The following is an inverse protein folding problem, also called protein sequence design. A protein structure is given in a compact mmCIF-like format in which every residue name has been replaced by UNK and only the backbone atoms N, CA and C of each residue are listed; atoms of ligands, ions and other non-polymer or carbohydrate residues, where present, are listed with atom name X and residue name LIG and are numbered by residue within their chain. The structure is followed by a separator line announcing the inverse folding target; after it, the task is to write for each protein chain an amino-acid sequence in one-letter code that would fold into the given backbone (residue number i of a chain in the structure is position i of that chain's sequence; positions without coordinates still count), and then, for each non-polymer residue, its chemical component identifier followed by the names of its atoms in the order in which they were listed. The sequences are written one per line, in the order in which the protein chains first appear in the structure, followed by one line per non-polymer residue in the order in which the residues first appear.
data_IF_765510795578
#
_entry.id   IF_765510795578
#
_cell.length_a   1.000
_cell.length_b   1.000
_cell.length_c   1.000
_cell.angle_alpha   90.00
_cell.angle_beta   90.00
_cell.angle_gamma   90.00
#
_symmetry.space_group_name_H-M   'P 1'
#
loop_
_entity.id
_entity.type
_entity.pdbx_description
1 polymer ?
#
# COMPACT_ATOMS: atom_id res chain seq x y z
N UNK A 1 20.05 -17.60 4.73
CA UNK A 1 19.93 -15.81 4.38
C UNK A 1 20.06 -15.94 2.74
N UNK A 2 20.61 -16.30 2.59
CA UNK A 2 20.98 -16.15 1.01
C UNK A 2 19.56 -16.91 -0.05
N UNK A 3 19.12 -18.21 0.50
CA UNK A 3 17.51 -18.14 -0.46
C UNK A 3 16.75 -17.17 -0.38
N UNK A 4 16.51 -16.77 1.03
CA UNK A 4 15.17 -15.83 1.78
C UNK A 4 15.59 -14.35 1.17
N UNK A 5 17.05 -13.88 0.60
CA UNK A 5 17.49 -12.62 0.09
C UNK A 5 17.11 -12.91 -1.44
N UNK A 6 17.81 -14.12 -2.01
CA UNK A 6 17.13 -14.27 -3.50
C UNK A 6 16.01 -14.22 -3.49
N UNK A 7 14.60 -14.96 -2.96
CA UNK A 7 13.38 -15.08 -3.13
C UNK A 7 12.87 -13.69 -3.07
N UNK A 8 13.42 -12.73 -1.80
CA UNK A 8 12.84 -11.21 -1.48
C UNK A 8 13.45 -10.39 -2.70
N UNK A 9 14.86 -10.51 -3.09
CA UNK A 9 14.82 -9.61 -4.17
C UNK A 9 14.42 -9.81 -5.80
N UNK A 10 13.98 -11.07 -5.54
CA UNK A 10 13.05 -11.50 -7.20
C UNK A 10 11.58 -10.96 -6.36
N UNK A 11 10.90 -10.78 -5.76
CA UNK A 11 9.60 -10.50 -5.56
C UNK A 11 9.42 -8.82 -5.60
N UNK A 12 10.84 -8.28 -5.05
CA UNK A 12 10.93 -6.53 -5.06
C UNK A 12 10.86 -6.16 -6.31
N UNK A 13 11.84 -7.53 -7.28
CA UNK A 13 12.01 -6.60 -8.81
C UNK A 13 10.84 -6.34 -9.46
N UNK A 14 9.92 -7.38 -9.61
CA UNK A 14 8.41 -7.58 -9.85
C UNK A 14 7.76 -6.26 -9.46
N UNK A 15 7.82 -5.93 -8.24
CA UNK A 15 7.04 -5.30 -7.63
C UNK A 15 7.50 -3.63 -8.21
N UNK A 16 9.00 -3.76 -8.02
CA UNK A 16 9.64 -2.39 -8.48
C UNK A 16 9.46 -1.89 -10.18
N UNK A 17 9.44 -3.05 -10.94
CA UNK A 17 8.96 -2.50 -12.32
C UNK A 17 7.53 -2.33 -12.89
N UNK A 18 6.59 -2.95 -11.80
CA UNK A 18 5.32 -2.96 -12.03
C UNK A 18 5.14 -1.10 -11.62
N UNK A 19 6.06 -0.26 -10.44
CA UNK A 19 5.85 1.18 -9.93
C UNK A 19 6.29 1.67 -10.84
N UNK A 20 7.77 1.55 -11.37
CA UNK A 20 7.98 2.43 -12.19
C UNK A 20 6.99 2.32 -13.22
N UNK A 21 6.84 0.68 -14.33
CA UNK A 21 5.97 1.21 -15.30
C UNK A 21 4.06 2.23 -15.09
N UNK A 22 3.44 2.12 -13.68
CA UNK A 22 2.96 2.74 -13.49
C UNK A 22 3.00 4.25 -13.23
N UNK A 23 4.26 4.50 -12.72
CA UNK A 23 4.56 5.61 -12.72
C UNK A 23 4.90 6.63 -13.95
N UNK A 24 5.70 5.64 -14.79
CA UNK A 24 5.17 6.38 -16.90
C UNK A 24 3.93 6.53 -16.76
N UNK A 25 3.24 5.61 -16.89
CA UNK A 25 1.29 5.76 -17.27
C UNK A 25 0.90 7.06 -16.37
N UNK A 26 1.42 7.25 -14.89
CA UNK A 26 1.01 8.57 -14.63
C UNK A 26 1.49 10.04 -14.92
N UNK A 27 2.55 9.26 -15.61
CA UNK A 27 3.16 10.81 -16.17
C UNK A 27 2.93 11.09 -17.13
N UNK A 28 2.42 10.11 -18.13
CA UNK A 28 1.71 10.11 -19.55
C UNK A 28 0.07 10.83 -18.94
N UNK A 29 -0.76 10.53 -18.50
CA UNK A 29 -2.21 10.45 -17.72
C UNK A 29 -2.38 12.61 -17.38
N UNK A 30 -1.00 12.93 -16.40
CA UNK A 30 -0.68 14.00 -16.41
C UNK A 30 -1.00 15.47 -17.76
N UNK A 31 -0.60 14.85 -18.53
CA UNK A 31 -0.30 15.63 -20.15
C UNK A 31 -1.70 15.32 -20.81
N UNK A 32 -2.77 14.47 -20.56
CA UNK A 32 -3.82 14.20 -21.08
C UNK A 32 -4.59 14.56 -20.63
N UNK A 33 -5.18 14.33 -18.97
CA UNK A 33 -6.53 14.11 -18.14
C UNK A 33 -6.38 15.94 -17.68
N UNK A 34 -7.54 16.94 -17.57
CA UNK A 34 -7.28 17.80 -16.55
C UNK A 34 -6.87 18.20 -15.29
N UNK A 35 -5.98 18.97 -15.08
CA UNK A 35 -5.12 19.08 -13.79
C UNK A 35 -6.47 18.56 -12.62
N UNK A 36 -7.43 19.26 -12.33
CA UNK A 36 -8.89 19.49 -11.53
C UNK A 36 -9.07 18.11 -10.79
N UNK A 37 -8.99 17.30 -12.11
CA UNK A 37 -9.94 15.72 -12.39
C UNK A 37 -8.50 14.90 -11.43
N UNK A 38 -7.49 15.30 -12.00
CA UNK A 38 -6.12 14.50 -11.42
C UNK A 38 -6.02 14.59 -10.17
N UNK A 39 -6.12 16.03 -9.57
CA UNK A 39 -6.17 16.54 -8.17
C UNK A 39 -7.19 15.92 -7.05
N UNK A 40 -8.17 15.52 -7.87
CA UNK A 40 -9.41 14.71 -7.10
C UNK A 40 -9.43 13.40 -6.89
N UNK A 41 -9.10 12.84 -7.86
CA UNK A 41 -8.71 11.63 -7.98
C UNK A 41 -7.28 11.18 -7.27
N UNK A 42 -6.60 11.67 -7.72
CA UNK A 42 -5.09 11.22 -7.08
C UNK A 42 -4.75 11.56 -5.79
N UNK A 43 -5.72 12.34 -5.09
CA UNK A 43 -5.25 13.26 -3.63
C UNK A 43 -6.59 13.03 -2.93
N UNK A 44 -7.82 13.30 -2.83
CA UNK A 44 -9.00 13.13 -2.32
C UNK A 44 -9.24 11.44 -2.39
N UNK A 45 -9.67 10.95 -3.72
CA UNK A 45 -10.75 9.62 -3.73
C UNK A 45 -9.81 8.84 -3.40
N UNK A 46 -8.54 8.59 -3.79
CA UNK A 46 -7.18 7.60 -3.63
C UNK A 46 -7.06 7.61 -2.39
N UNK A 47 -6.65 8.74 -1.37
CA UNK A 47 -6.70 8.98 -0.17
C UNK A 47 -7.97 7.91 0.90
N UNK A 48 -8.96 8.26 0.05
CA UNK A 48 -10.07 7.41 0.89
C UNK A 48 -9.54 5.99 1.01
N UNK A 49 -9.82 5.66 -0.49
CA UNK A 49 -9.57 4.05 -0.94
C UNK A 49 -8.31 3.53 0.01
N UNK A 50 -7.03 4.27 -0.04
CA UNK A 50 -5.61 4.07 0.61
C UNK A 50 -5.81 3.86 1.85
N UNK A 51 -6.63 5.03 2.19
CA UNK A 51 -6.86 4.59 4.31
C UNK A 51 -7.91 4.14 4.75
N UNK A 52 -8.92 3.42 3.92
CA UNK A 52 -9.84 2.38 4.28
C UNK A 52 -9.09 0.83 3.92
N UNK A 53 -8.40 0.78 2.76
CA UNK A 53 -7.75 -0.81 2.62
C UNK A 53 -6.13 -1.12 3.76
N UNK A 54 -5.54 0.13 3.70
CA UNK A 54 -4.75 -0.10 4.65
C UNK A 54 -4.47 -0.06 6.19
N UNK A 55 -5.54 0.44 6.60
CA UNK A 55 -6.32 0.09 7.73
C UNK A 55 -6.87 -1.60 7.83
N UNK A 56 -7.30 -2.03 6.94
CA UNK A 56 -7.80 -3.42 6.71
C UNK A 56 -6.66 -3.94 6.61
N UNK A 57 -5.79 -3.94 5.58
CA UNK A 57 -4.90 -4.93 5.15
C UNK A 57 -3.76 -4.97 6.66
N UNK A 58 -3.56 -3.97 6.50
CA UNK A 58 -1.99 -4.06 7.70
C UNK A 58 -2.08 -4.50 8.64
N UNK A 59 -2.85 -5.04 9.39
CA UNK A 59 -2.70 -5.37 10.80
C UNK A 59 -3.08 -6.87 10.04
N UNK A 60 -3.98 -7.36 9.20
CA UNK A 60 -4.14 -8.99 8.73
C UNK A 60 -2.91 -9.32 8.10
N UNK A 61 -1.98 -8.70 7.25
CA UNK A 61 -1.00 -9.12 6.81
C UNK A 61 0.43 -9.70 7.46
N UNK A 62 0.29 -8.72 8.97
CA UNK A 62 0.99 -9.24 10.01
C UNK A 62 0.85 -10.22 10.82
N UNK A 63 -1.17 -10.39 10.98
CA UNK A 63 -1.88 -11.72 11.38
C UNK A 63 -0.69 -13.08 10.87
N UNK A 64 0.10 -13.17 9.85
CA UNK A 64 0.28 -14.05 9.39
C UNK A 64 1.71 -14.85 10.27
N UNK A 65 2.24 -13.80 11.61
CA UNK A 65 2.96 -13.80 12.45
C UNK A 65 2.53 -14.82 13.58
N UNK A 66 1.23 -14.78 13.56
CA UNK A 66 0.40 -15.30 14.82
C UNK A 66 0.07 -17.09 14.62
N UNK A 67 1.14 -17.49 15.93
CA UNK A 67 0.82 -18.75 16.02
C UNK A 67 -0.18 -19.56 16.69
N UNK A 68 -1.21 -18.74 16.16
CA UNK A 68 -3.30 -19.87 15.81
C UNK A 68 -3.01 -21.08 15.11
N UNK A 69 -3.71 -21.81 15.69
CA UNK A 69 -4.66 -22.89 14.89
C UNK A 69 -5.13 -22.78 13.66
N UNK A 70 -4.74 -23.22 12.35
CA UNK A 70 -5.02 -22.98 10.94
C UNK A 70 -6.67 -22.25 10.63
N UNK A 71 -7.41 -23.16 11.45
CA UNK A 71 -9.16 -22.86 11.30
C UNK A 71 -9.58 -21.92 11.94
N UNK A 72 -8.39 -21.82 13.11
CA UNK A 72 -8.88 -19.91 13.91
C UNK A 72 -8.37 -19.28 13.13
N UNK A 73 -7.19 -19.50 12.54
CA UNK A 73 -6.05 -18.32 12.03
C UNK A 73 -7.04 -18.23 10.97
N UNK A 74 -7.89 -19.19 10.06
CA UNK A 74 -8.73 -18.73 8.61
C UNK A 74 -9.84 -17.80 8.94
N UNK A 75 -10.31 -17.79 9.83
CA UNK A 75 -11.89 -17.39 10.76
C UNK A 75 -11.24 -15.61 10.98
N UNK A 76 -10.22 -15.80 11.73
CA UNK A 76 -10.11 -14.49 11.86
C UNK A 76 -9.43 -13.48 10.68
N UNK A 77 -8.81 -14.20 9.38
CA UNK A 77 -8.38 -13.11 8.06
C UNK A 77 -9.34 -13.26 7.36
N UNK A 78 -10.81 -14.12 7.69
CA UNK A 78 -12.11 -13.82 7.06
C UNK A 78 -13.07 -12.42 7.91
N UNK A 79 -12.35 -11.67 9.02
CA UNK A 79 -12.86 -10.66 9.32
C UNK A 79 -12.84 -9.31 8.63
N UNK A 80 -11.42 -9.45 7.90
CA UNK A 80 -11.18 -8.08 7.15
C UNK A 80 -12.06 -7.98 5.87
N UNK A 81 -13.16 -8.51 5.30
CA UNK A 81 -13.82 -7.88 4.76
C UNK A 81 -14.95 -7.13 5.38
N UNK A 82 -15.15 -7.79 6.32
CA UNK A 82 -16.38 -7.24 7.04
C UNK A 82 -15.74 -6.22 7.73
N UNK A 83 -14.43 -5.49 8.64
CA UNK A 83 -14.01 -4.45 8.74
C UNK A 83 -13.99 -3.34 7.76
N UNK A 84 -13.74 -3.47 6.62
CA UNK A 84 -13.48 -3.02 5.65
C UNK A 84 -14.77 -2.21 5.03
N UNK A 85 -16.08 -3.16 5.06
CA UNK A 85 -16.82 -2.91 4.88
C UNK A 85 -17.57 -1.96 5.82
N UNK A 86 -17.42 -1.95 6.74
CA UNK A 86 -17.83 -0.77 8.21
C UNK A 86 -16.80 -0.17 8.34
N UNK A 87 -15.11 -0.02 7.82
CA UNK A 87 -14.63 1.51 7.69
C UNK A 87 -14.64 2.00 6.38
N UNK A 88 -15.10 0.79 5.06
CA UNK A 88 -15.23 1.70 4.46
C UNK A 88 -16.71 2.65 4.00
N UNK A 89 -18.05 2.12 5.02
CA UNK A 89 -19.00 2.80 5.03
C UNK A 89 -18.98 4.17 5.82
N UNK A 90 -18.25 4.23 7.01
CA UNK A 90 -18.12 4.91 7.70
C UNK A 90 -17.27 6.20 7.12
N UNK A 91 -15.59 5.90 6.46
CA UNK A 91 -15.17 6.63 5.57
C UNK A 91 -15.68 7.34 4.71
N UNK A 92 -16.57 6.74 3.75
CA UNK A 92 -17.37 7.41 2.88
C UNK A 92 -18.40 8.44 3.48
N UNK A 93 -19.13 8.08 4.53
CA UNK A 93 -19.76 9.07 4.65
C UNK A 93 -18.77 10.42 5.34
N UNK A 94 -17.98 9.81 6.77
CA UNK A 94 -17.20 11.18 7.03
C UNK A 94 -16.14 11.75 5.58
N UNK A 95 -16.11 11.41 4.35
CA UNK A 95 -15.48 12.13 3.28
C UNK A 95 -16.73 12.55 2.89
N UNK A 96 -17.98 12.43 2.67
CA UNK A 96 -18.63 12.67 1.96
C UNK A 96 -18.93 14.58 2.87
N UNK A 97 -19.10 14.49 3.84
CA UNK A 97 -19.58 15.50 5.26
C UNK A 97 -18.35 16.54 4.72
N UNK A 98 -16.93 16.34 5.13
CA UNK A 98 -15.62 16.49 5.76
C UNK A 98 -14.88 16.97 4.09
N UNK A 99 -15.38 16.39 3.34
CA UNK A 99 -14.28 16.95 1.85
C UNK A 99 -14.68 17.98 1.53
N UNK A 100 -13.67 19.20 1.27
CA UNK A 100 -14.03 20.47 0.95
C UNK A 100 -14.94 20.23 -0.40
N UNK A 101 -15.72 21.53 -0.39
CA UNK A 101 -16.68 22.01 -1.42
C UNK A 101 -16.72 21.51 -2.53
N UNK A 102 -16.81 20.34 -3.16
CA UNK A 102 -17.28 19.86 -4.78
C UNK A 102 -17.54 18.45 -4.87
N UNK A 103 -18.94 18.96 -5.39
CA UNK A 103 -20.15 18.03 -5.88
C UNK A 103 -19.25 16.60 -6.59
N UNK A 104 -18.88 15.70 -6.05
CA UNK A 104 -18.76 14.41 -6.98
C UNK A 104 -19.68 13.77 -6.59
N UNK A 105 -19.99 13.50 -7.60
CA UNK A 105 -21.26 12.47 -7.89
C UNK A 105 -21.17 11.11 -6.79
N UNK A 106 -21.90 11.08 -6.09
CA UNK A 106 -22.34 9.93 -5.04
C UNK A 106 -21.49 8.68 -5.22
N UNK A 107 -22.04 8.07 -6.89
CA UNK A 107 -21.59 7.00 -7.63
C UNK A 107 -20.13 7.06 -8.12
N UNK A 108 -19.37 7.85 -8.12
CA UNK A 108 -17.99 7.95 -8.23
C UNK A 108 -17.26 8.15 -7.12
N UNK A 109 -17.85 8.81 -5.96
CA UNK A 109 -17.63 8.39 -4.62
C UNK A 109 -17.22 7.18 -3.81
N UNK A 110 -18.58 6.40 -4.11
CA UNK A 110 -19.07 5.08 -4.10
C UNK A 110 -17.74 3.86 -4.61
N UNK A 111 -17.42 4.28 -5.74
CA UNK A 111 -16.70 3.16 -6.03
C UNK A 111 -15.48 3.25 -6.07
N UNK A 112 -14.35 3.99 -5.46
CA UNK A 112 -13.37 3.58 -4.10
C UNK A 112 -13.51 2.84 -3.56
N UNK A 113 -14.01 3.36 -2.11
CA UNK A 113 -14.19 2.43 -1.15
C UNK A 113 -14.69 1.14 -1.50
N UNK A 114 -15.85 0.38 -2.50
CA UNK A 114 -16.37 -0.80 -3.22
C UNK A 114 -15.20 -1.29 -3.72
N UNK A 115 -14.26 -0.72 -4.86
CA UNK A 115 -13.08 -1.55 -5.06
C UNK A 115 -11.94 -1.59 -3.46
N UNK A 116 -11.91 -1.28 -2.69
CA UNK A 116 -10.92 -1.46 -1.36
C UNK A 116 -11.83 -2.66 -0.88
N UNK A 117 -13.52 -2.77 -1.01
CA UNK A 117 -14.06 -4.14 -0.57
C UNK A 117 -13.73 -5.42 -1.43
N UNK A 118 -14.10 -4.83 -2.69
CA UNK A 118 -13.92 -6.11 -3.35
C UNK A 118 -12.11 -6.66 -3.26
N UNK A 119 -11.17 -5.36 -3.24
CA UNK A 119 -9.95 -5.82 -2.75
C UNK A 119 -9.51 -6.82 -1.51
N UNK A 120 -10.66 -6.27 -0.19
CA UNK A 120 -10.39 -6.55 0.83
C UNK A 120 -10.98 -8.56 0.80
N UNK A 121 -11.83 -8.75 -0.06
CA UNK A 121 -12.36 -10.16 -0.33
C UNK A 121 -11.13 -11.34 -1.00
N UNK A 122 -9.87 -10.31 -1.51
CA UNK A 122 -8.86 -11.22 -1.73
C UNK A 122 -7.83 -11.18 -1.04
N UNK A 123 -8.04 -10.46 0.16
CA UNK A 123 -6.84 -10.10 1.43
C UNK A 123 -6.59 -11.76 2.07
N UNK A 124 -7.72 -12.93 2.54
CA UNK A 124 -7.55 -14.08 2.92
C UNK A 124 -6.59 -14.86 2.30
N UNK A 125 -6.80 -14.96 0.43
CA UNK A 125 -5.60 -15.39 -0.12
C UNK A 125 -4.39 -14.95 -0.22
N UNK A 126 -4.01 -13.68 0.13
CA UNK A 126 -2.87 -13.24 0.26
C UNK A 126 -2.04 -13.49 1.41
N UNK A 127 -2.75 -12.78 2.25
CA UNK A 127 -2.56 -13.51 3.88
C UNK A 127 -1.62 -14.89 3.91
N UNK A 128 -2.63 -15.78 3.42
CA UNK A 128 -2.14 -17.05 3.60
C UNK A 128 -0.92 -17.23 2.38
N UNK A 129 -1.20 -16.41 1.64
CA UNK A 129 0.30 -16.79 0.55
C UNK A 129 1.33 -16.43 1.53
N UNK A 130 0.98 -15.41 1.94
CA UNK A 130 2.40 -14.88 3.02
C UNK A 130 3.11 -15.74 4.06
N UNK A 131 1.94 -16.53 4.58
CA UNK A 131 2.38 -17.34 5.98
C UNK A 131 2.65 -18.70 5.46
N UNK A 132 2.62 -19.35 4.21
CA UNK A 132 2.85 -20.44 3.82
C UNK A 132 3.84 -20.19 2.91
N UNK A 133 4.73 -19.14 2.58
CA UNK A 133 6.20 -18.55 2.26
C UNK A 133 5.95 -18.78 0.48
N UNK A 134 4.96 -18.82 -0.02
CA UNK A 134 4.36 -18.25 -1.35
C UNK A 134 4.44 -16.86 -1.99
N UNK A 135 5.45 -16.34 -1.30
CA UNK A 135 6.24 -14.83 -1.45
C UNK A 135 5.95 -14.76 -3.00
N UNK A 136 6.52 -15.49 -4.16
CA UNK A 136 6.39 -15.17 -5.24
C UNK A 136 4.56 -14.68 -5.87
N UNK A 137 3.63 -15.54 -5.58
CA UNK A 137 2.81 -15.69 -5.97
C UNK A 137 2.18 -14.26 -5.58
N UNK A 138 2.32 -13.66 -4.14
CA UNK A 138 1.87 -12.67 -3.36
C UNK A 138 2.65 -11.21 -4.19
N UNK A 139 3.83 -11.39 -4.57
CA UNK A 139 4.48 -10.45 -5.25
C UNK A 139 3.70 -9.84 -6.84
N UNK A 140 3.48 -11.33 -7.53
CA UNK A 140 3.49 -11.43 -8.64
C UNK A 140 1.80 -10.62 -8.70
N UNK A 141 0.71 -11.27 -7.95
CA UNK A 141 -0.26 -10.60 -7.56
C UNK A 141 -0.46 -9.30 -7.01
N UNK A 142 0.03 -8.68 -5.87
CA UNK A 142 0.51 -6.82 -5.68
C UNK A 142 0.59 -6.65 -7.69
N UNK A 143 2.01 -6.75 -8.11
CA UNK A 143 2.45 -6.24 -9.20
C UNK A 143 1.35 -5.76 -10.37
N UNK A 144 0.85 -7.00 -10.59
CA UNK A 144 -1.00 -6.98 -11.42
C UNK A 144 -1.96 -6.19 -11.10
N UNK A 145 -2.24 -6.18 -9.85
CA UNK A 145 -2.94 -5.12 -9.49
C UNK A 145 -2.55 -3.36 -9.76
N UNK A 146 -1.15 -3.34 -9.61
CA UNK A 146 -0.40 -1.42 -9.96
C UNK A 146 -0.75 -1.30 -11.42
N UNK A 147 -0.40 -2.55 -12.01
CA UNK A 147 -0.07 -2.42 -13.86
C UNK A 147 -1.92 -2.03 -14.07
N UNK A 148 -2.81 -3.39 -13.33
CA UNK A 148 -4.11 -3.08 -14.19
C UNK A 148 -4.71 -1.90 -13.90
N UNK A 149 -4.73 -1.22 -12.60
CA UNK A 149 -5.15 0.02 -12.04
C UNK A 149 -5.02 0.77 -13.20
N UNK A 150 -3.40 1.07 -13.86
CA UNK A 150 -2.91 2.27 -14.30
C UNK A 150 -3.53 1.95 -15.73
N UNK A 151 -3.38 0.50 -16.44
CA UNK A 151 -3.53 0.18 -17.70
C UNK A 151 -5.28 0.52 -17.99
N UNK A 152 -6.02 -0.41 -17.54
CA UNK A 152 -7.54 -0.19 -17.50
C UNK A 152 -8.11 1.20 -17.46
N UNK A 153 -6.63 2.77 -16.79
CA UNK A 153 -7.39 4.12 -17.14
C UNK A 153 -6.77 3.97 -18.19
N UNK A 154 -5.39 3.92 -19.19
CA UNK A 154 -5.03 3.96 -20.39
C UNK A 154 -6.02 3.65 -21.45
N UNK A 155 -6.62 2.75 -21.09
CA UNK A 155 -6.90 2.03 -22.08
C UNK A 155 -8.64 2.31 -21.99
N UNK A 156 -9.33 2.75 -21.38
CA UNK A 156 -10.55 3.13 -21.45
C UNK A 156 -10.58 4.82 -21.54
N UNK A 157 -9.38 5.68 -21.15
CA UNK A 157 -9.30 6.66 -22.39
C UNK A 157 -9.35 6.72 -23.30
N UNK A 158 -8.66 6.14 -24.13
CA UNK A 158 -8.17 5.68 -25.31
C UNK A 158 -9.37 5.32 -26.12
N UNK A 159 -10.15 4.45 -25.61
CA UNK A 159 -11.00 3.72 -26.24
C UNK A 159 -12.62 4.50 -26.22
N UNK A 160 -13.19 5.35 -25.28
CA UNK A 160 -14.39 5.54 -24.88
C UNK A 160 -14.09 6.89 -24.91
N UNK A 161 -15.18 7.88 -25.06
CA UNK A 161 -15.33 9.38 -24.69
C UNK A 161 -16.32 9.67 -23.55
N UNK A 162 -16.34 8.66 -22.33
CA UNK A 162 -16.93 8.87 -21.08
C UNK A 162 -16.15 9.75 -20.67
N UNK A 163 -16.47 10.63 -19.76
CA UNK A 163 -16.03 11.83 -18.76
C UNK A 163 -14.57 10.95 -17.84
N UNK A 164 -13.61 11.58 -17.66
CA UNK A 164 -12.32 11.02 -17.54
C UNK A 164 -12.45 10.52 -15.54
N UNK A 165 -13.52 11.05 -15.02
CA UNK A 165 -13.16 11.14 -13.45
C UNK A 165 -14.17 9.74 -13.53
N UNK A 166 -15.28 9.34 -14.69
CA UNK A 166 -15.91 8.06 -14.66
C UNK A 166 -15.07 6.73 -14.83
N UNK A 167 -14.27 6.90 -15.93
CA UNK A 167 -13.27 6.68 -16.26
C UNK A 167 -11.95 6.09 -15.33
N UNK A 168 -11.48 6.63 -14.64
CA UNK A 168 -11.32 6.56 -13.31
C UNK A 168 -11.77 5.61 -12.15
N UNK A 169 -12.74 6.04 -11.74
CA UNK A 169 -13.79 4.97 -10.69
C UNK A 169 -13.98 3.53 -11.37
N UNK A 170 -14.51 3.21 -13.25
CA UNK A 170 -14.43 1.93 -13.68
C UNK A 170 -12.83 1.38 -13.66
N UNK A 171 -12.54 1.72 -14.11
CA UNK A 171 -10.65 1.41 -14.12
C UNK A 171 -10.56 0.93 -12.69
N UNK A 172 -10.67 1.53 -11.67
CA UNK A 172 -10.38 1.26 -10.30
C UNK A 172 -11.25 -0.16 -9.63
N UNK A 173 -12.71 0.06 -10.25
CA UNK A 173 -13.47 -1.40 -9.74
C UNK A 173 -13.04 -2.48 -10.87
N UNK A 174 -12.78 -2.29 -11.83
CA UNK A 174 -12.57 -3.25 -12.83
C UNK A 174 -10.92 -3.76 -12.43
N UNK A 175 -9.96 -3.32 -11.98
CA UNK A 175 -8.50 -3.60 -11.37
C UNK A 175 -8.92 -4.56 -10.33
N UNK A 176 -9.42 -4.20 -9.59
CA UNK A 176 -10.54 -4.51 -7.96
C UNK A 176 -10.64 -6.02 -8.26
N UNK A 177 -11.79 -5.87 -8.87
CA UNK A 177 -12.23 -7.43 -9.33
C UNK A 177 -11.34 -8.27 -10.20
N UNK A 178 -9.87 -7.88 -10.83
CA UNK A 178 -9.17 -8.72 -11.92
C UNK A 178 -8.64 -9.26 -10.81
N UNK A 179 -7.79 -9.11 -9.88
CA UNK A 179 -7.04 -8.98 -8.81
C UNK A 179 -8.23 -9.70 -7.63
N UNK A 180 -9.05 -9.79 -7.75
CA UNK A 180 -10.09 -10.84 -6.99
C UNK A 180 -10.10 -12.08 -7.37
N UNK A 181 -10.13 -11.88 -9.01
CA UNK A 181 -10.04 -13.56 -10.24
C UNK A 181 -8.96 -14.18 -9.82
N UNK A 182 -7.71 -13.04 -10.31
CA UNK A 182 -6.83 -13.97 -10.42
C UNK A 182 -6.28 -14.65 -8.88
N UNK A 183 -6.44 -14.32 -7.85
CA UNK A 183 -6.17 -15.23 -6.57
C UNK A 183 -7.00 -15.88 -6.07
N UNK A 184 -9.11 -15.77 -6.49
CA UNK A 184 -9.61 -17.17 -6.88
C UNK A 184 -9.29 -18.49 -7.79
N UNK A 185 -8.50 -17.69 -9.01
CA UNK A 185 -8.45 -18.84 -9.97
C UNK A 185 -7.35 -19.63 -9.73
N UNK A 186 -6.10 -18.79 -9.39
CA UNK A 186 -4.54 -19.26 -8.73
C UNK A 186 -4.98 -20.02 -7.62
N UNK A 187 -5.90 -19.88 -6.28
CA UNK A 187 -6.13 -20.96 -5.31
C UNK A 187 -6.79 -22.59 -5.38
N UNK A 188 -7.62 -22.10 -6.61
CA UNK A 188 -8.65 -23.43 -7.01
C UNK A 188 -7.33 -24.11 -7.94
N UNK A 189 -6.78 -23.67 -9.03
CA UNK A 189 -5.47 -24.23 -9.59
C UNK A 189 -4.65 -25.14 -8.58
N UNK A 190 -3.96 -24.05 -7.35
CA UNK A 190 -3.29 -24.55 -6.16
C UNK A 190 -3.90 -25.95 -5.16
N UNK A 191 -5.15 -25.55 -5.19
CA UNK A 191 -5.89 -26.87 -4.26
C UNK A 191 -6.19 -28.42 -5.27
N UNK A 192 -6.48 -28.08 -6.26
CA UNK A 192 -6.38 -29.48 -7.13
C UNK A 192 -5.14 -29.60 -7.86
N UNK A 193 -4.37 -28.89 -7.60
CA UNK A 193 -2.69 -29.51 -7.95
C UNK A 193 -2.02 -30.23 -6.80
N UNK A 194 -2.86 -29.70 -5.46
CA UNK A 194 -1.75 -30.27 -4.42
C UNK A 194 -0.85 -30.13 -3.79
N UNK A 195 -0.63 -28.84 -3.88
CA UNK A 195 1.03 -27.86 -3.53
C UNK A 195 1.24 -28.12 -2.50
N UNK A 196 2.54 -28.78 -2.23
CA UNK A 196 3.18 -29.01 -1.20
C UNK A 196 2.95 -28.36 0.08
N UNK A 197 3.21 -26.78 -0.02
CA UNK A 197 3.19 -25.94 0.86
C UNK A 197 1.71 -25.60 1.67
N UNK A 198 0.77 -26.37 0.48
CA UNK A 198 -0.97 -26.25 1.32
C UNK A 198 -1.27 -27.52 1.58
N UNK A 199 -0.46 -28.21 1.76
CA UNK A 199 -0.88 -29.64 2.14
C UNK A 199 -1.60 -29.75 3.45
N UNK A 200 -1.33 -28.55 4.07
CA UNK A 200 -2.21 -28.71 5.55
C UNK A 200 -3.92 -27.99 5.25
N UNK A 201 -4.08 -27.91 4.41
CA UNK A 201 -5.70 -27.56 3.69
C UNK A 201 -6.18 -28.87 3.22
N UNK A 202 -7.05 -29.10 3.62
CA UNK A 202 -7.66 -30.53 2.84
C UNK A 202 -8.53 -30.31 1.50
N UNK A 203 -9.03 -28.91 0.86
CA UNK A 203 -9.42 -28.66 -0.17
C UNK A 203 -10.30 -27.17 -0.04
N UNK A 204 -10.45 -26.75 -0.93
CA UNK A 204 -10.86 -25.56 -1.57
C UNK A 204 -12.13 -24.87 -0.57
N UNK A 205 -12.43 -25.51 -0.13
CA UNK A 205 -13.82 -24.99 1.25
C UNK A 205 -12.83 -24.94 2.25
N UNK A 206 -11.70 -25.14 2.78
CA UNK A 206 -10.96 -25.34 4.11
C UNK A 206 -9.73 -23.49 3.88
N UNK A 207 -10.30 -22.80 2.80
CA UNK A 207 -9.91 -21.16 3.07
C UNK A 207 -10.54 -20.57 3.56
N UNK A 208 -12.03 -21.01 2.85
CA UNK A 208 -13.40 -20.13 4.27
C UNK A 208 -13.24 -20.64 5.69
N UNK A 209 -14.31 -19.38 6.18
CA UNK A 209 -14.32 -19.31 8.11
C UNK A 209 -15.08 -20.54 7.91
N UNK A 210 -14.63 -21.00 9.19
CA UNK A 210 -15.29 -22.40 9.87
C UNK A 210 -15.82 -21.90 11.23
N UNK A 211 -16.94 -21.92 11.04
CA UNK A 211 -17.57 -21.55 12.69
C UNK A 211 -17.49 -22.20 13.92
N UNK A 212 -17.17 -23.14 13.42
CA UNK A 212 -16.45 -24.78 14.66
C UNK A 212 -16.02 -24.39 15.41
N UNK A 213 -14.92 -23.46 15.12
CA UNK A 213 -13.36 -23.33 15.63
C UNK A 213 -13.41 -22.11 16.38
N UNK A 214 -14.61 -21.37 16.42
CA UNK A 214 -14.12 -20.21 17.39
C UNK A 214 -13.13 -18.69 16.22
N UNK A 215 -12.84 -18.24 17.48
CA UNK A 215 -11.75 -16.93 17.40
C UNK A 215 -10.85 -17.16 19.12
N UNK A 216 -9.22 -17.00 18.34
CA UNK A 216 -8.09 -17.04 19.53
C UNK A 216 -8.61 -15.57 20.42
N UNK A 217 -8.74 -15.10 21.12
CA UNK A 217 -8.73 -14.03 21.59
C UNK A 217 -7.08 -13.26 21.96
N UNK A 218 -5.98 -13.99 22.52
CA UNK A 218 -5.12 -13.16 22.21
C UNK A 218 -4.65 -12.98 20.71
N UNK A 219 -4.71 -13.62 19.61
CA UNK A 219 -4.83 -13.31 18.14
C UNK A 219 -5.73 -11.91 18.29
N UNK A 220 -7.05 -12.12 18.14
CA UNK A 220 -7.66 -10.79 18.02
C UNK A 220 -7.24 -9.76 19.16
N UNK A 221 -6.54 -9.56 20.17
CA UNK A 221 -6.40 -8.46 21.02
C UNK A 221 -4.97 -7.87 20.33
N UNK A 222 -4.19 -9.20 19.60
CA UNK A 222 -2.89 -8.76 18.57
C UNK A 222 -3.26 -7.92 17.79
N UNK A 223 -4.49 -8.68 16.74
CA UNK A 223 -4.47 -7.68 15.74
C UNK A 223 -4.80 -6.05 16.28
N UNK A 224 -5.89 -5.79 17.12
CA UNK A 224 -6.34 -4.95 17.82
C UNK A 224 -5.32 -3.93 17.91
N UNK A 225 -4.19 -4.09 18.55
CA UNK A 225 -2.81 -3.76 18.82
C UNK A 225 -2.73 -3.14 17.38
N UNK A 226 -2.42 -4.03 16.55
CA UNK A 226 -1.54 -3.65 15.48
C UNK A 226 -3.02 -2.83 14.54
N UNK A 227 -3.77 -2.67 14.90
CA UNK A 227 -4.68 -2.03 13.96
C UNK A 227 -4.59 -0.19 14.52
N UNK A 228 -4.28 -0.21 15.93
CA UNK A 228 -4.16 0.95 16.24
C UNK A 228 -2.88 1.49 15.68
N UNK A 229 -1.92 0.72 15.59
CA UNK A 229 -0.40 1.01 14.82
C UNK A 229 -0.67 1.86 13.64
N UNK A 230 -1.98 0.80 12.98
CA UNK A 230 -1.90 1.00 11.41
C UNK A 230 -2.61 2.48 11.13
N UNK A 231 -3.30 2.88 12.48
CA UNK A 231 -4.52 4.35 12.32
C UNK A 231 -2.78 5.56 12.10
N UNK A 232 -2.21 5.14 13.50
CA UNK A 232 -1.08 5.96 14.12
C UNK A 232 0.03 6.23 11.98
N UNK A 233 0.21 5.16 11.65
CA UNK A 233 1.04 4.87 10.46
C UNK A 233 0.40 5.57 9.31
N UNK A 234 -0.82 5.34 9.09
CA UNK A 234 -1.76 6.24 8.42
C UNK A 234 -1.81 7.66 8.37
N UNK A 235 -2.16 8.40 9.64
CA UNK A 235 -2.18 9.81 9.85
C UNK A 235 -0.34 10.36 9.73
N UNK A 236 0.42 9.20 9.67
CA UNK A 236 2.12 10.15 9.68
C UNK A 236 2.06 9.78 8.18
N UNK A 237 2.13 8.83 7.47
CA UNK A 237 2.28 8.69 5.70
C UNK A 237 1.27 9.57 5.04
N UNK A 238 0.27 9.53 4.82
CA UNK A 238 -0.56 10.21 4.38
C UNK A 238 -0.82 11.77 5.24
N UNK A 239 -0.58 12.19 6.09
CA UNK A 239 -0.93 13.66 6.72
C UNK A 239 -0.84 14.82 5.52
N UNK A 240 -0.38 15.11 4.27
CA UNK A 240 -0.22 16.01 4.04
C UNK A 240 -1.99 15.88 2.82
N UNK A 241 -2.01 14.49 2.58
CA UNK A 241 -3.15 14.21 1.58
C UNK A 241 -4.25 14.73 2.64
N UNK A 242 -4.15 14.10 3.41
CA UNK A 242 -5.48 14.41 4.59
C UNK A 242 -5.71 16.01 4.78
N UNK A 243 -4.52 17.01 5.03
CA UNK A 243 -4.42 18.54 5.18
C UNK A 243 -5.46 19.04 3.93
N UNK A 244 -4.45 18.54 3.06
CA UNK A 244 -5.20 18.67 1.31
C UNK A 244 -6.62 18.49 0.81
N UNK A 245 -6.82 17.24 1.95
CA UNK A 245 -8.53 17.07 1.43
C UNK A 245 -10.07 17.63 2.05
N UNK A 246 -9.41 17.75 3.69
CA UNK A 246 -10.36 18.41 4.58
C UNK A 246 -10.12 19.99 4.97
N UNK A 247 -8.99 20.57 4.09
CA UNK A 247 -8.85 22.11 4.14
C UNK A 247 -9.04 22.41 2.74
N UNK A 248 -9.31 23.85 2.54
CA UNK A 248 -9.44 24.19 1.21
C UNK A 248 -8.36 25.29 1.26
N UNK A 249 -7.16 24.95 1.47
CA UNK A 249 -5.68 25.31 1.68
C UNK A 249 -5.16 25.32 0.07
N UNK A 250 -5.08 24.53 -0.59
CA UNK A 250 -4.52 23.94 -1.99
C UNK A 250 -6.15 24.10 -3.04
N UNK A 251 -5.64 24.52 -4.01
CA UNK A 251 -6.82 24.44 -5.26
C UNK A 251 -6.42 22.90 -6.01
N UNK A 252 -7.67 22.46 -6.63
CA UNK A 252 -6.81 20.90 -7.01
C UNK A 252 -6.21 21.01 -7.92
N UNK A 253 -5.85 21.98 -8.74
CA UNK A 253 -4.76 22.01 -9.88
C UNK A 253 -3.36 22.01 -8.86
N UNK A 254 -2.88 22.82 -7.54
CA UNK A 254 -1.86 22.40 -7.11
C UNK A 254 -1.53 21.32 -6.21
N UNK A 255 -2.78 20.66 -5.78
CA UNK A 255 -3.37 19.25 -5.28
C UNK A 255 -2.61 18.18 -6.11
N UNK A 256 -2.81 18.87 -7.94
CA UNK A 256 -2.61 17.33 -9.01
C UNK A 256 -1.02 17.27 -8.86
N UNK A 257 -0.53 18.93 -8.66
CA UNK A 257 0.94 19.12 -8.52
C UNK A 257 1.99 18.39 -7.77
N UNK A 258 1.07 18.53 -6.84
CA UNK A 258 1.86 18.16 -5.19
C UNK A 258 1.94 16.89 -5.25
N UNK A 259 0.56 15.87 -5.66
CA UNK A 259 0.53 14.41 -5.52
C UNK A 259 1.79 14.21 -6.41
N UNK A 260 2.11 14.79 -8.05
CA UNK A 260 2.96 14.11 -9.18
C UNK A 260 4.39 13.83 -8.00
N UNK A 261 4.61 15.35 -7.27
CA UNK A 261 5.95 15.76 -6.35
C UNK A 261 6.29 14.97 -5.69
N UNK A 262 5.20 14.48 -4.84
CA UNK A 262 5.32 13.46 -3.38
C UNK A 262 5.28 11.95 -4.22
N UNK A 263 4.95 11.46 -5.04
CA UNK A 263 5.21 10.53 -5.73
C UNK A 263 6.59 10.27 -6.00
N UNK A 264 7.32 11.02 -6.88
CA UNK A 264 8.36 10.97 -7.18
C UNK A 264 9.66 10.80 -6.26
N UNK A 265 9.46 11.88 -4.89
CA UNK A 265 10.22 12.18 -3.96
C UNK A 265 9.68 11.02 -3.06
N UNK A 266 8.74 10.00 -2.71
CA UNK A 266 8.55 8.81 -1.98
C UNK A 266 9.02 7.87 -2.68
N UNK A 267 9.22 7.78 -4.03
CA UNK A 267 9.67 6.37 -4.68
C UNK A 267 11.06 6.00 -4.69
N UNK A 268 11.85 6.90 -4.30
CA UNK A 268 13.03 6.92 -3.76
C UNK A 268 12.94 6.06 -2.56
N UNK A 269 12.46 6.79 -1.62
CA UNK A 269 11.93 6.29 -0.04
C UNK A 269 11.38 4.49 -0.27
N UNK A 270 10.81 4.52 -1.09
CA UNK A 270 9.55 3.20 -1.34
C UNK A 270 11.03 1.94 -2.09
N UNK A 271 11.74 2.59 -2.39
CA UNK A 271 12.55 1.42 -3.33
C UNK A 271 13.19 1.11 -2.27
N UNK A 272 14.10 2.02 -1.66
CA UNK A 272 15.59 2.00 -0.28
C UNK A 272 14.61 1.51 1.05
N UNK A 273 13.85 2.46 1.64
CA UNK A 273 13.56 2.07 2.85
C UNK A 273 12.08 1.18 3.44
N UNK A 274 11.73 0.98 2.22
CA UNK A 274 10.42 -0.23 2.39
C UNK A 274 10.95 -1.63 2.54
N UNK A 275 11.83 -1.64 1.44
CA UNK A 275 12.36 -3.27 1.78
C UNK A 275 13.25 -3.73 2.95
N UNK A 276 13.95 -2.52 3.35
CA UNK A 276 14.68 -2.60 4.66
C UNK A 276 13.98 -2.55 6.07
N UNK A 277 12.85 -1.80 5.84
CA UNK A 277 11.90 -2.05 7.06
C UNK A 277 11.20 -3.66 7.41
N UNK A 278 10.84 -3.75 6.24
CA UNK A 278 10.25 -5.45 5.68
C UNK A 278 11.29 -6.52 6.82
N UNK A 279 12.33 -6.28 5.84
CA UNK A 279 13.66 -7.44 6.06
C UNK A 279 14.11 -7.34 8.05
N UNK A 280 14.06 -5.65 8.35
CA UNK A 280 14.53 -5.89 9.53
C UNK A 280 12.94 -6.66 10.40
N UNK A 281 11.72 -5.89 10.36
CA UNK A 281 11.04 -6.46 10.95
C UNK A 281 10.77 -8.33 10.75
N UNK A 282 11.01 -8.23 9.79
CA UNK A 282 11.63 -10.07 9.65
C UNK A 282 12.09 -10.84 10.48
N UNK A 283 13.44 -9.87 10.58
CA UNK A 283 14.56 -10.45 11.24
C UNK A 283 14.33 -10.69 12.57
N UNK A 284 13.78 -9.00 13.06
CA UNK A 284 13.61 -8.87 14.69
C UNK A 284 12.50 -9.95 15.12
N UNK A 285 11.83 -9.94 14.74
CA UNK A 285 10.74 -10.79 14.71
C UNK A 285 10.78 -12.49 15.41
N UNK A 286 11.72 -12.90 13.85
CA UNK A 286 12.33 -14.03 14.48
C UNK A 286 12.91 -14.41 15.26
N UNK A 287 14.23 -13.37 15.76
CA UNK A 287 15.20 -13.36 16.41
C UNK A 287 14.66 -13.31 17.86
N UNK A 288 13.64 -12.36 18.43
CA UNK A 288 13.35 -12.21 19.43
C UNK A 288 12.38 -13.60 20.04
N UNK A 289 11.67 -13.85 18.97
CA UNK A 289 10.85 -15.43 19.13
C UNK A 289 11.21 -16.83 19.44
N UNK A 290 12.76 -16.98 19.79
CA UNK A 290 13.07 -17.84 20.38
C UNK A 290 12.55 -19.67 19.87
N UNK A 291 12.49 -20.13 18.50
CA UNK A 291 12.26 -20.99 18.20
C UNK A 291 12.66 -21.83 17.23
N UNK A 292 13.61 -20.77 16.48
CA UNK A 292 14.18 -21.95 14.94
C UNK A 292 15.00 -22.81 15.71
N UNK A 293 14.85 -23.65 15.59
CA UNK A 293 16.59 -24.54 15.82
C UNK A 293 17.87 -24.39 14.77
N UNK A 294 17.66 -23.38 14.25
CA UNK A 294 19.02 -22.70 13.71
C UNK A 294 20.49 -22.36 14.03
N UNK A 295 19.39 -21.50 15.39
CA UNK A 295 20.56 -20.68 16.50
C UNK A 295 20.27 -20.85 17.79
N UNK A 296 20.77 -22.31 18.53
CA UNK A 296 21.12 -22.60 20.06
C UNK A 296 22.29 -22.33 20.07
N UNK A 297 23.05 -20.94 20.19
CA UNK A 297 23.69 -20.48 21.13
C UNK A 297 23.22 -19.71 21.92
N UNK A 298 23.27 -19.85 22.94
CA UNK A 298 23.07 -19.18 24.75
C UNK A 298 24.49 -18.62 24.70
N UNK A 299 23.70 -17.15 25.37
CA UNK A 299 24.35 -16.04 25.78
C UNK A 299 25.14 -14.75 25.53
N UNK A 300 25.24 -14.73 24.18
CA UNK A 300 25.93 -13.47 23.55
C UNK A 300 24.60 -12.61 22.27
N UNK A 301 23.39 -13.65 22.45
CA UNK A 301 22.71 -12.77 21.72
C UNK A 301 21.83 -11.86 21.45
N UNK A 302 21.44 -11.33 23.07
CA UNK A 302 21.39 -9.66 23.55
C UNK A 302 21.54 -8.85 23.09
N UNK A 303 23.15 -8.47 23.04
CA UNK A 303 23.83 -7.43 22.94
C UNK A 303 23.88 -7.55 21.11
N UNK A 304 24.92 -8.91 20.51
CA UNK A 304 24.43 -8.86 19.42
C UNK A 304 23.32 -8.63 18.55
N UNK A 305 21.86 -8.55 18.95
CA UNK A 305 20.61 -8.25 18.55
C UNK A 305 20.52 -6.83 18.83
N UNK A 306 20.72 -5.85 20.12
CA UNK A 306 20.75 -4.43 20.06
C UNK A 306 21.99 -3.85 19.28
N UNK A 307 23.55 -4.44 19.21
CA UNK A 307 24.10 -4.02 18.17
C UNK A 307 23.47 -4.04 16.44
N UNK A 308 22.67 -5.09 16.12
CA UNK A 308 22.44 -5.18 14.71
C UNK A 308 21.04 -4.48 14.80
N UNK A 309 20.39 -4.21 15.36
CA UNK A 309 19.40 -2.86 15.37
C UNK A 309 20.14 -1.32 15.63
N UNK A 310 21.29 -1.44 16.29
CA UNK A 310 22.02 0.09 16.14
C UNK A 310 22.57 0.05 14.84
N UNK A 311 23.31 -0.59 14.55
CA UNK A 311 23.67 -0.48 12.95
C UNK A 311 22.76 -0.06 12.38
N UNK A 312 21.41 -1.11 12.03
CA UNK A 312 21.02 -0.47 11.17
C UNK A 312 19.95 0.34 11.04
N UNK A 313 19.94 1.20 12.11
CA UNK A 313 19.33 2.44 12.85
C UNK A 313 20.46 3.14 12.08
N UNK A 314 21.61 3.24 12.38
CA UNK A 314 22.94 4.15 11.93
C UNK A 314 22.60 4.47 10.61
N UNK A 315 22.63 3.40 9.92
CA UNK A 315 22.46 3.30 8.19
C UNK A 315 21.46 3.97 7.64
N UNK A 316 20.38 3.51 8.23
CA UNK A 316 18.70 4.13 8.28
C UNK A 316 18.84 5.61 8.64
N UNK A 317 19.27 6.42 9.56
CA UNK A 317 19.62 7.42 9.82
C UNK A 317 20.56 8.25 8.49
N UNK A 318 21.66 7.81 8.55
CA UNK A 318 22.49 8.40 7.13
C UNK A 318 22.34 8.26 5.97
N UNK A 319 21.16 7.15 5.69
CA UNK A 319 20.63 7.24 4.12
C UNK A 319 19.71 8.61 4.10
N UNK A 320 18.51 8.83 5.38
CA UNK A 320 18.18 9.68 5.69
C UNK A 320 18.18 11.30 6.16
N UNK A 321 19.97 11.09 5.87
CA UNK A 321 20.43 12.69 6.21
C UNK A 321 20.88 13.00 4.77
N UNK A 322 21.40 12.06 4.05
CA UNK A 322 21.88 12.07 2.68
C UNK A 322 20.38 12.72 1.88
N UNK A 323 19.57 11.82 2.24
CA UNK A 323 18.52 12.18 1.23
C UNK A 323 17.91 13.80 1.37
N UNK A 324 17.69 14.39 3.07
CA UNK A 324 17.30 15.33 3.39
C UNK A 324 18.44 16.40 2.95
N UNK A 325 20.20 16.60 2.94
CA UNK A 325 20.91 17.39 2.27
C UNK A 325 20.83 17.60 0.68
N UNK A 326 20.34 16.42 0.38
CA UNK A 326 20.47 16.40 -1.64
C UNK A 326 19.49 16.41 -1.54
N UNK A 327 18.25 15.99 -1.30
CA UNK A 327 16.80 16.44 -1.85
C UNK A 327 16.03 17.93 -2.45
N UNK A 328 16.76 18.72 -1.16
CA UNK A 328 16.29 19.92 -1.40
C UNK A 328 17.04 20.42 -2.53
N UNK A 329 18.28 20.83 -2.74
CA UNK A 329 19.02 21.77 -3.90
C UNK A 329 18.55 20.63 -5.26
N UNK A 330 18.15 19.42 -5.52
CA UNK A 330 18.48 18.64 -6.59
C UNK A 330 16.37 19.03 -6.93
N UNK A 331 15.73 19.58 -5.78
CA UNK A 331 14.47 19.55 -6.28
C UNK A 331 13.73 20.04 -7.44
N UNK A 332 14.31 20.92 -7.86
CA UNK A 332 13.75 22.07 -8.94
C UNK A 332 13.80 21.10 -10.22
N UNK A 333 15.57 20.55 -10.25
CA UNK A 333 15.63 19.53 -11.59
C UNK A 333 15.07 18.51 -11.51
N UNK A 334 14.57 17.31 -10.16
CA UNK A 334 13.71 16.63 -10.54
C UNK A 334 12.13 16.67 -10.77
N UNK A 335 11.76 18.02 -10.60
CA UNK A 335 10.47 18.60 -10.59
C UNK A 335 10.39 18.60 -12.45
N UNK A 336 11.01 19.52 -13.19
CA UNK A 336 11.40 19.68 -14.32
C UNK A 336 11.48 18.22 -15.12
N UNK A 337 12.13 17.30 -14.41
CA UNK A 337 12.20 15.71 -15.38
C UNK A 337 10.81 15.35 -15.29
N UNK A 338 10.23 15.61 -14.55
CA UNK A 338 8.73 15.12 -14.42
C UNK A 338 7.49 16.12 -15.13
N UNK A 339 7.75 17.19 -14.82
CA UNK A 339 6.69 18.13 -15.45
C UNK A 339 7.00 18.79 -16.38
N UNK A 340 8.20 18.69 -16.82
CA UNK A 340 8.89 19.97 -17.88
C UNK A 340 7.90 21.48 -17.12
N UNK A 341 7.49 21.81 -18.82
CA UNK A 341 7.22 23.27 -18.52
C UNK A 341 5.50 23.26 -17.93
N UNK A 342 5.61 22.34 -18.30
CA UNK A 342 3.66 22.43 -17.63
C UNK A 342 3.14 22.26 -16.55
N UNK A 343 4.33 21.85 -15.67
CA UNK A 343 4.74 21.88 -14.09
C UNK A 343 5.22 23.53 -13.65
N UNK A 344 5.91 23.54 -14.37
CA UNK A 344 7.00 25.02 -13.79
C UNK A 344 5.97 26.02 -14.01
N UNK A 345 5.09 26.27 -15.11
CA UNK A 345 4.70 27.27 -15.49
C UNK A 345 3.01 27.59 -15.04
N UNK A 346 2.46 26.40 -14.47
CA UNK A 346 1.22 25.92 -13.57
C UNK A 346 1.38 25.94 -12.12
N UNK A 347 2.59 26.20 -11.45
CA UNK A 347 2.29 26.64 -10.06
C UNK A 347 3.73 25.86 -9.55
N UNK A 348 5.04 25.55 -10.12
CA UNK A 348 6.15 25.83 -9.25
C UNK A 348 6.75 27.25 -8.83
N UNK A 349 5.75 27.70 -8.29
CA UNK A 349 6.47 29.06 -7.72
C UNK A 349 7.38 28.95 -6.69
N UNK A 350 8.61 29.71 -7.07
CA UNK A 350 9.71 29.08 -6.09
C UNK A 350 9.32 29.21 -4.19
N UNK A 351 8.09 29.80 -4.10
CA UNK A 351 7.69 29.96 -2.56
C UNK A 351 7.49 28.75 -1.93
N UNK A 352 7.26 27.54 -2.56
CA UNK A 352 6.51 26.35 -1.48
C UNK A 352 7.81 25.50 -1.64
N UNK A 353 8.84 25.73 -1.94
CA UNK A 353 10.43 25.08 -1.53
C UNK A 353 11.07 26.51 -0.53
N UNK A 354 11.17 27.36 -0.77
CA UNK A 354 11.81 28.91 0.19
C UNK A 354 10.68 29.29 1.23
N UNK A 355 9.97 28.55 2.24
CA UNK A 355 9.57 29.38 3.58
C UNK A 355 10.25 29.46 4.57
N UNK A 356 11.49 29.01 4.57
CA UNK A 356 12.56 28.62 5.45
C UNK A 356 13.96 29.99 5.36
N UNK A 357 14.04 30.72 4.75
CA UNK A 357 15.30 31.38 4.58
C UNK A 357 14.64 33.07 4.17
N UNK A 358 13.80 34.00 4.17
CA UNK A 358 12.96 34.96 4.07
C UNK A 358 12.89 36.07 5.22
N UNK A 359 13.32 35.77 6.60
CA UNK A 359 13.25 36.23 7.72
C UNK A 359 14.72 36.65 8.45
N UNK A 360 14.92 37.45 7.63
CA UNK A 360 16.54 37.34 8.39
C UNK A 360 17.02 38.66 6.83
N UNK A 361 16.78 39.74 6.37
CA UNK A 361 17.24 40.98 6.56
C UNK A 361 16.25 42.02 6.08
#
# INVERSE_FOLDING_TARGET
MASLGRSLAVNFSGQLVARVFSFAINMYLLRIVNNDVLGLVNVRLTLLYNTVLFLTREPMRKANILRTSLPCFVNIIWLSPLICISLGAFCTVFWSVFSSNHDVPWLILLAFPLSAVIESLAEPFAVISLRFSLTGHFAVAQSLLILLQRVFVLVLITTTTMYHLDIFAYAQVLSSIAYLLFHYIAFLRYSRLSMPELSSFTGFRSFFPQPRHGFDREALSAIGTLFAHSILKQLMTDGSAYVMTFTELLSLKSQAVYDAVEKVGSLVARIVLTPLEEMCFAYFSNAINKNSEMFTKSTESHDSLVENFSITLHVASVIGIVVSVFGVPYSPLAVFLYGGHLLYDNGGEPWMIGGVCQEER
#
